data_IF_125034337073
#
_entry.id   IF_125034337073
#
_cell.length_a   1.000
_cell.length_b   1.000
_cell.length_c   1.000
_cell.angle_alpha   90.00
_cell.angle_beta   90.00
_cell.angle_gamma   90.00
#
_symmetry.space_group_name_H-M   'P 1'
#
loop_
_entity.id
_entity.type
_entity.pdbx_description
1 polymer ?
#
# COMPACT_ATOMS: atom_id res chain seq x y z
N UNK A 1 -50.40 37.92 27.09
CA UNK A 1 -48.75 38.18 26.08
C UNK A 1 -47.77 36.80 27.13
N UNK A 2 -48.12 35.75 25.96
CA UNK A 2 -47.10 34.80 26.50
C UNK A 2 -45.98 34.69 25.21
N UNK A 3 -44.81 34.84 25.93
CA UNK A 3 -43.57 34.60 25.00
C UNK A 3 -42.98 32.93 25.55
N UNK A 4 -43.23 31.83 24.19
CA UNK A 4 -42.87 30.52 24.38
C UNK A 4 -41.30 30.78 24.48
N UNK A 5 -40.10 30.40 25.21
CA UNK A 5 -39.00 30.33 24.81
C UNK A 5 -38.19 29.26 24.10
N UNK A 6 -37.73 29.35 23.31
CA UNK A 6 -37.03 28.48 22.46
C UNK A 6 -36.06 27.75 22.59
N UNK A 7 -35.99 26.22 23.18
CA UNK A 7 -34.91 25.87 23.42
C UNK A 7 -34.14 25.68 22.42
N UNK A 8 -33.15 25.91 21.97
CA UNK A 8 -31.84 25.48 21.02
C UNK A 8 -30.93 23.99 21.70
N UNK A 9 -31.71 22.81 21.27
CA UNK A 9 -30.79 21.92 21.44
C UNK A 9 -29.71 21.40 20.66
N UNK A 10 -28.52 21.95 20.93
CA UNK A 10 -27.24 21.63 20.32
C UNK A 10 -26.93 20.57 20.52
N UNK A 11 -27.03 19.15 18.63
CA UNK A 11 -26.28 18.08 18.46
C UNK A 11 -25.16 18.62 18.40
N UNK A 12 -24.11 18.33 19.30
CA UNK A 12 -22.42 18.01 19.47
C UNK A 12 -22.08 16.96 18.33
N UNK A 13 -22.17 16.99 17.39
CA UNK A 13 -21.69 15.94 16.27
C UNK A 13 -20.23 15.22 16.73
N UNK A 14 -19.57 14.43 17.22
CA UNK A 14 -18.53 14.20 17.87
C UNK A 14 -18.15 13.55 16.45
N UNK A 15 -16.65 14.11 15.79
CA UNK A 15 -15.49 13.21 14.89
C UNK A 15 -15.43 12.44 15.29
N UNK A 16 -15.66 10.81 14.66
CA UNK A 16 -15.38 9.61 14.66
C UNK A 16 -14.02 9.31 13.88
N UNK A 17 -12.91 9.02 14.66
CA UNK A 17 -11.79 9.13 13.97
C UNK A 17 -11.98 7.68 13.48
N UNK A 18 -11.33 7.63 12.31
CA UNK A 18 -11.57 6.49 11.25
C UNK A 18 -10.18 5.74 11.66
N UNK A 19 -10.32 4.25 12.80
CA UNK A 19 -9.33 3.76 13.21
C UNK A 19 -8.92 3.16 11.60
N UNK A 20 -7.87 3.39 11.50
CA UNK A 20 -6.90 2.88 10.32
C UNK A 20 -7.56 0.98 10.55
N UNK A 21 -8.22 0.44 9.40
CA UNK A 21 -8.55 -0.87 9.80
C UNK A 21 -7.60 -1.67 9.66
N UNK A 22 -7.51 -2.72 10.79
CA UNK A 22 -6.30 -3.98 10.56
C UNK A 22 -6.68 -5.07 9.34
N UNK A 23 -5.83 -4.91 8.23
CA UNK A 23 -6.00 -5.47 6.63
C UNK A 23 -4.72 -5.92 6.59
N UNK A 24 -5.00 -7.33 5.97
CA UNK A 24 -3.98 -7.84 5.08
C UNK A 24 -4.03 -8.43 3.56
N UNK A 25 -3.38 -7.67 3.06
CA UNK A 25 -3.53 -8.05 1.57
C UNK A 25 -2.70 -8.59 0.97
N UNK A 26 -2.77 -9.65 -0.26
CA UNK A 26 -1.99 -10.07 -0.85
C UNK A 26 -1.99 -9.77 -2.35
N UNK A 27 -0.62 -9.99 -2.75
CA UNK A 27 -0.64 -9.41 -4.41
C UNK A 27 0.73 -10.57 -4.86
N UNK A 28 0.13 -10.65 -6.11
CA UNK A 28 1.08 -11.31 -7.02
C UNK A 28 1.68 -10.57 -8.34
N UNK A 29 2.92 -10.63 -8.36
CA UNK A 29 3.37 -9.48 -9.42
C UNK A 29 3.72 -9.63 -10.22
N UNK A 30 3.38 -9.43 -11.41
CA UNK A 30 3.81 -9.64 -12.73
C UNK A 30 4.27 -8.26 -13.43
N UNK A 31 5.55 -8.90 -14.26
CA UNK A 31 6.27 -7.91 -14.70
C UNK A 31 5.62 -7.39 -16.17
N UNK A 32 5.54 -6.12 -16.03
CA UNK A 32 5.26 -5.00 -16.94
C UNK A 32 5.72 -5.37 -18.15
N UNK A 33 4.75 -6.24 -19.99
CA UNK A 33 5.16 -6.43 -20.95
C UNK A 33 6.00 -5.85 -21.95
N UNK A 34 5.55 -4.72 -21.22
CA UNK A 34 6.47 -3.09 -22.14
C UNK A 34 7.74 -2.98 -21.84
N UNK A 35 8.33 -3.81 -20.96
CA UNK A 35 10.17 -3.60 -20.44
C UNK A 35 10.64 -5.19 -19.58
N UNK A 36 9.98 -6.13 -20.41
CA UNK A 36 10.34 -7.56 -19.84
C UNK A 36 11.78 -7.63 -19.93
N UNK A 37 12.31 -7.49 -20.77
CA UNK A 37 13.63 -7.94 -21.15
C UNK A 37 14.49 -7.34 -19.78
N UNK A 38 14.22 -6.60 -19.27
CA UNK A 38 14.95 -5.78 -18.01
C UNK A 38 14.56 -6.28 -16.95
N UNK A 39 13.30 -7.21 -16.93
CA UNK A 39 12.67 -7.87 -15.73
C UNK A 39 13.04 -8.87 -15.45
N UNK A 40 14.43 -9.60 -16.06
CA UNK A 40 13.97 -11.06 -16.65
C UNK A 40 15.13 -11.78 -15.48
N UNK A 41 15.97 -10.68 -14.58
CA UNK A 41 17.28 -11.14 -13.77
C UNK A 41 16.53 -11.94 -12.29
N UNK A 42 15.05 -10.88 -12.15
CA UNK A 42 14.20 -10.88 -11.17
C UNK A 42 12.89 -11.74 -11.19
N UNK A 43 13.09 -12.17 -12.13
CA UNK A 43 11.55 -12.81 -12.37
C UNK A 43 11.47 -14.14 -11.53
N UNK A 44 12.15 -14.69 -11.02
CA UNK A 44 12.00 -15.86 -10.07
C UNK A 44 11.69 -15.36 -8.49
N UNK A 45 12.49 -13.74 -8.35
CA UNK A 45 11.65 -13.03 -7.04
C UNK A 45 10.31 -12.77 -6.72
N UNK A 46 9.83 -12.52 -8.11
CA UNK A 46 8.39 -12.56 -8.05
C UNK A 46 6.97 -12.96 -8.30
N UNK A 47 7.43 -14.49 -8.41
CA UNK A 47 6.75 -15.62 -9.15
C UNK A 47 5.78 -16.29 -7.65
N UNK A 48 6.21 -15.53 -6.59
CA UNK A 48 5.37 -15.79 -5.13
C UNK A 48 5.21 -14.53 -4.89
N UNK A 49 3.27 -14.64 -4.18
CA UNK A 49 3.00 -13.53 -3.41
C UNK A 49 3.62 -12.66 -2.35
N UNK A 50 3.38 -11.58 -2.56
CA UNK A 50 3.71 -10.38 -1.48
C UNK A 50 2.56 -10.14 -0.76
N UNK A 51 2.71 -10.18 0.80
CA UNK A 51 1.82 -9.20 1.29
C UNK A 51 1.86 -7.94 2.01
N UNK A 52 0.92 -7.00 2.11
CA UNK A 52 1.04 -5.84 2.84
C UNK A 52 0.24 -6.05 4.22
N UNK A 53 0.84 -5.62 5.25
CA UNK A 53 -0.71 -5.67 6.36
C UNK A 53 0.27 -4.28 6.98
N UNK A 54 -1.81 -4.36 7.18
CA UNK A 54 -1.83 -2.72 7.96
C UNK A 54 -2.45 -2.89 9.60
N UNK A 55 -1.85 -2.56 10.35
CA UNK A 55 -2.13 -2.28 11.81
C UNK A 55 -2.25 -0.94 12.35
N UNK A 56 -3.21 -0.63 12.60
CA UNK A 56 -3.29 1.02 12.97
C UNK A 56 -2.38 1.64 11.86
N UNK A 57 -1.47 2.61 12.08
CA UNK A 57 -0.87 3.31 11.63
C UNK A 57 0.20 2.73 10.91
N UNK A 58 0.62 1.49 11.01
CA UNK A 58 1.65 1.00 10.77
C UNK A 58 1.53 0.18 9.43
N UNK A 59 1.65 0.59 8.09
CA UNK A 59 1.89 -0.54 6.81
C UNK A 59 3.10 -1.25 6.73
N UNK A 60 3.14 -2.20 6.86
CA UNK A 60 4.40 -3.10 6.21
C UNK A 60 4.40 -4.29 5.09
N UNK A 61 5.35 -3.99 4.70
CA UNK A 61 5.41 -5.02 2.83
C UNK A 61 6.25 -6.03 3.41
N UNK A 62 5.74 -7.44 3.40
CA UNK A 62 6.48 -9.03 3.29
C UNK A 62 6.29 -9.11 1.98
N UNK A 63 8.06 -9.68 1.44
CA UNK A 63 8.44 -10.12 0.44
C UNK A 63 7.64 -11.85 0.61
N UNK A 64 8.02 -12.25 -0.46
CA UNK A 64 8.14 -13.96 -0.52
C UNK A 64 9.58 -14.70 0.26
N UNK A 65 10.11 -14.20 0.56
CA UNK A 65 11.50 -14.35 0.96
C UNK A 65 11.15 -14.20 2.82
N UNK A 66 10.34 -13.58 3.11
CA UNK A 66 10.40 -12.84 4.59
C UNK A 66 10.68 -11.68 5.17
N UNK A 67 11.05 -11.25 3.97
CA UNK A 67 11.94 -9.54 4.18
C UNK A 67 10.55 -8.95 4.53
N UNK A 68 10.45 -8.44 5.57
CA UNK A 68 9.68 -7.45 6.41
C UNK A 68 10.13 -6.38 6.06
N UNK A 69 9.31 -4.42 5.34
CA UNK A 69 9.58 -3.57 5.28
C UNK A 69 8.91 -2.88 6.02
N UNK A 70 8.84 -1.96 6.50
CA UNK A 70 8.12 -0.94 6.79
C UNK A 70 7.99 0.30 5.99
N UNK A 71 6.41 0.41 5.43
CA UNK A 71 6.59 1.55 4.30
C UNK A 71 5.79 3.08 4.69
N UNK A 72 6.60 4.02 4.44
CA UNK A 72 6.06 5.77 4.78
C UNK A 72 4.98 5.89 3.83
N UNK A 73 3.88 6.64 4.48
CA UNK A 73 3.46 7.28 3.98
C UNK A 73 3.72 8.46 3.17
N UNK A 74 3.14 8.41 1.58
CA UNK A 74 3.70 9.55 0.35
C UNK A 74 2.81 10.13 0.25
N UNK A 75 1.23 9.72 0.39
CA UNK A 75 0.14 10.68 0.34
C UNK A 75 -1.49 9.39 0.71
N UNK A 76 -2.28 10.23 0.37
CA UNK A 76 -3.48 9.79 1.08
C UNK A 76 -3.65 7.76 0.69
N UNK A 77 -3.72 7.43 1.33
CA UNK A 77 -3.71 5.72 1.25
C UNK A 77 -2.22 5.57 0.51
N UNK A 78 -1.44 5.98 0.25
CA UNK A 78 -0.20 5.86 -0.66
C UNK A 78 0.88 5.70 0.10
N UNK A 79 1.51 4.33 0.11
CA UNK A 79 3.24 4.29 0.80
C UNK A 79 4.21 3.60 0.25
N UNK A 80 5.02 3.97 0.31
CA UNK A 80 6.17 3.81 -0.40
C UNK A 80 7.42 3.09 0.55
N UNK A 81 8.33 2.50 0.49
CA UNK A 81 9.15 1.55 0.95
C UNK A 81 10.30 1.29 -0.37
N UNK A 82 11.43 1.37 0.13
CA UNK A 82 12.22 0.30 -0.85
C UNK A 82 13.86 -0.54 -0.05
N UNK A 83 13.78 -1.35 -1.07
CA UNK A 83 14.87 -2.22 0.01
C UNK A 83 15.55 -2.63 -1.20
N UNK A 84 16.82 -3.42 -1.28
CA UNK A 84 17.52 -4.61 -2.25
C UNK A 84 17.51 -6.13 -1.97
N UNK A 85 17.11 -6.56 -3.17
CA UNK A 85 16.38 -7.41 -3.40
C UNK A 85 17.46 -8.25 -4.65
N UNK A 86 18.17 -9.12 -4.17
CA UNK A 86 19.46 -9.65 -4.71
C UNK A 86 20.61 -9.06 -5.57
N UNK A 87 20.95 -7.78 -4.84
CA UNK A 87 22.22 -6.84 -5.12
C UNK A 87 21.08 -5.63 -6.55
N UNK A 88 20.00 -5.46 -6.16
CA UNK A 88 19.55 -4.77 -7.30
C UNK A 88 18.20 -3.96 -5.90
N UNK A 89 18.19 -2.42 -5.85
CA UNK A 89 17.38 -1.84 -5.31
C UNK A 89 16.23 -1.84 -5.62
N UNK A 90 14.89 -2.02 -5.09
CA UNK A 90 13.80 -2.24 -5.39
C UNK A 90 12.50 -0.83 -4.60
N UNK A 91 11.90 -0.66 -5.90
CA UNK A 91 10.97 0.84 -5.28
C UNK A 91 10.10 0.30 -4.74
N UNK A 92 9.04 0.14 -4.26
CA UNK A 92 7.92 -0.78 -4.02
C UNK A 92 6.73 0.57 -3.11
N UNK A 93 5.88 0.76 -4.15
CA UNK A 93 4.19 1.47 -3.69
C UNK A 93 3.16 0.67 -3.47
N UNK A 94 2.88 0.65 -2.29
CA UNK A 94 1.45 0.25 -2.38
C UNK A 94 0.02 1.62 -2.17
N UNK A 95 -0.84 1.16 -3.20
CA UNK A 95 -1.96 2.31 -3.53
C UNK A 95 -3.10 1.45 -2.68
N UNK A 96 -3.33 1.68 -1.27
CA UNK A 96 -4.22 1.12 -0.53
C UNK A 96 -5.60 1.79 -0.35
N UNK A 97 -6.10 2.75 -1.47
CA UNK A 97 -7.35 3.57 -2.15
C UNK A 97 -8.10 2.54 -2.24
N UNK A 98 -9.34 3.10 -3.48
CA UNK A 98 -10.45 2.09 -3.45
C UNK A 98 -10.65 0.82 -4.45
N UNK A 99 -8.35 1.01 -5.18
CA UNK A 99 -8.17 -0.22 -6.01
C UNK A 99 -6.88 -0.75 -5.37
N UNK A 100 -6.68 -1.91 -4.36
CA UNK A 100 -5.51 -1.73 -3.74
C UNK A 100 -4.38 -2.16 -4.99
N UNK A 101 -3.64 -1.55 -5.18
CA UNK A 101 -2.35 -2.27 -6.12
C UNK A 101 -1.33 -2.07 -5.38
N UNK A 102 0.06 -2.84 -5.74
CA UNK A 102 1.47 -2.59 -5.31
C UNK A 102 1.80 -2.64 -6.56
N UNK A 103 2.95 -2.05 -6.30
CA UNK A 103 4.20 -1.60 -8.21
C UNK A 103 5.22 -1.72 -7.23
N UNK A 104 6.48 -2.00 -8.03
CA UNK A 104 8.01 -2.31 -8.28
C UNK A 104 8.60 -1.97 -9.16
N UNK A 105 9.39 -1.10 -8.36
CA UNK A 105 10.12 -0.72 -9.54
C UNK A 105 11.84 -0.80 -9.47
N UNK A 106 12.43 -0.99 -10.45
CA UNK A 106 14.08 -1.61 -10.46
C UNK A 106 14.70 -0.33 -10.39
N UNK A 107 16.22 -0.04 -10.24
CA UNK A 107 16.84 0.86 -10.35
C UNK A 107 17.42 1.32 -11.68
N UNK A 108 17.18 2.22 -12.33
CA UNK A 108 17.16 2.83 -14.00
C UNK A 108 15.89 2.78 -14.49
N UNK A 109 14.69 2.69 -13.72
CA UNK A 109 13.39 2.80 -14.21
C UNK A 109 13.38 1.94 -15.01
N UNK A 110 14.40 0.35 -14.83
CA UNK A 110 14.24 -0.60 -16.59
C UNK A 110 12.96 -1.68 -16.59
N UNK A 111 12.93 -2.21 -15.25
CA UNK A 111 11.68 -3.41 -14.79
C UNK A 111 11.05 -2.51 -14.00
N UNK A 112 9.20 -3.02 -14.12
CA UNK A 112 8.18 -2.67 -13.71
C UNK A 112 7.48 -3.84 -13.27
N UNK A 113 7.20 -4.01 -12.75
CA UNK A 113 6.25 -5.15 -11.93
C UNK A 113 5.11 -3.92 -11.28
N UNK A 114 3.58 -4.96 -11.16
CA UNK A 114 2.24 -4.55 -10.96
C UNK A 114 1.43 -5.73 -10.49
N UNK A 115 0.97 -5.45 -9.49
CA UNK A 115 -0.47 -6.32 -9.69
C UNK A 115 -1.25 -5.76 -8.32
N UNK A 116 -2.59 -5.84 -8.91
CA UNK A 116 -4.19 -5.93 -7.94
C UNK A 116 -4.42 -7.04 -6.57
N UNK A 117 -4.70 -5.90 -5.89
CA UNK A 117 -5.02 -7.47 -4.49
C UNK A 117 -5.95 -8.72 -4.89
N UNK A 118 -5.33 -9.60 -3.92
CA UNK A 118 -6.15 -10.66 -4.65
C UNK A 118 -7.77 -11.12 -3.42
#
# INVERSE_FOLDING_TARGET
MMRPALLLLSTTIAPAAALAADATLTFQLAADPANMTACLALGPSFDRPFTVTMSGDVVELISPGGIRSRMDPVGQDVYHTAFELSGERLDYTADLGATKSLSVRGNNLGCKWSAKSQ
#
